data_IF_375038123581
#
_entry.id   IF_375038123581
#
_cell.length_a   1.000
_cell.length_b   1.000
_cell.length_c   1.000
_cell.angle_alpha   90.00
_cell.angle_beta   90.00
_cell.angle_gamma   90.00
#
_symmetry.space_group_name_H-M   'P 1'
#
loop_
_entity.id
_entity.type
_entity.pdbx_description
1 polymer ?
#
# COMPACT_ATOMS: atom_id res chain seq x y z
N UNK A 1 -21.16 44.88 0.69
CA UNK A 1 -21.34 44.91 2.15
C UNK A 1 -20.90 43.61 2.69
N UNK A 2 -19.49 43.24 2.69
CA UNK A 2 -18.32 43.72 3.39
C UNK A 2 -18.15 42.78 4.39
N UNK A 3 -17.30 42.54 4.50
CA UNK A 3 -16.89 41.91 5.43
C UNK A 3 -16.72 41.25 6.89
N UNK A 4 -16.55 40.27 7.16
CA UNK A 4 -15.39 39.70 7.97
C UNK A 4 -14.68 38.20 7.85
N UNK A 5 -13.87 38.37 6.58
CA UNK A 5 -12.94 37.45 6.66
C UNK A 5 -12.04 37.35 7.54
N UNK A 6 -12.30 36.40 8.59
CA UNK A 6 -11.01 36.95 10.00
C UNK A 6 -10.38 35.39 9.49
N UNK A 7 -9.27 35.62 9.34
CA UNK A 7 -7.96 34.78 8.91
C UNK A 7 -7.61 33.81 10.27
N UNK A 8 -8.11 32.96 10.39
CA UNK A 8 -7.59 31.38 11.19
C UNK A 8 -6.56 31.20 10.51
N UNK A 9 -5.72 31.68 9.92
CA UNK A 9 -4.02 30.85 10.22
C UNK A 9 -3.65 29.54 10.76
N UNK A 10 -3.59 28.31 9.85
CA UNK A 10 -3.12 26.83 10.54
C UNK A 10 -1.77 27.14 10.08
N UNK A 11 -1.07 27.97 10.81
CA UNK A 11 0.22 27.78 11.25
C UNK A 11 0.31 26.37 11.83
N UNK A 12 0.36 25.31 10.71
CA UNK A 12 1.27 24.55 11.73
C UNK A 12 2.20 24.33 10.92
N UNK A 13 3.17 24.85 11.70
CA UNK A 13 5.25 24.54 11.97
C UNK A 13 5.10 23.44 11.96
N UNK A 14 5.03 22.30 10.74
CA UNK A 14 5.04 21.20 10.40
C UNK A 14 7.12 21.08 10.25
N UNK A 15 7.42 20.82 11.67
CA UNK A 15 8.79 20.52 11.79
C UNK A 15 9.79 19.65 10.47
N UNK A 16 9.78 20.49 9.53
CA UNK A 16 10.34 19.96 8.56
C UNK A 16 12.06 18.60 9.19
N UNK A 17 11.63 17.59 9.27
CA UNK A 17 12.61 17.04 9.69
C UNK A 17 13.82 16.71 8.19
N UNK A 18 14.90 16.87 8.53
CA UNK A 18 16.02 16.77 7.47
C UNK A 18 16.29 15.17 7.34
N UNK A 19 16.90 14.76 6.39
CA UNK A 19 17.34 13.54 5.82
C UNK A 19 18.35 12.88 7.40
N UNK A 20 19.28 13.07 7.92
CA UNK A 20 19.52 12.78 9.22
C UNK A 20 18.94 12.68 9.80
N UNK A 21 18.41 13.66 10.19
CA UNK A 21 16.98 13.16 11.81
C UNK A 21 16.41 12.42 11.36
N UNK A 22 15.90 11.99 10.27
CA UNK A 22 14.87 10.88 9.79
C UNK A 22 16.00 9.51 10.12
N UNK A 23 16.81 9.52 9.46
CA UNK A 23 17.96 8.50 9.42
C UNK A 23 18.22 8.00 11.02
N UNK A 24 18.68 9.14 11.66
CA UNK A 24 19.06 9.15 13.32
C UNK A 24 18.00 8.11 13.76
N UNK A 25 16.76 8.72 13.89
CA UNK A 25 15.53 8.59 14.58
C UNK A 25 15.13 6.93 14.33
N UNK A 26 15.57 6.90 12.95
CA UNK A 26 15.32 5.54 12.76
C UNK A 26 16.05 4.48 13.03
N UNK A 27 17.19 4.23 12.79
CA UNK A 27 18.23 3.55 13.76
C UNK A 27 18.08 3.72 14.87
N UNK A 28 18.16 4.45 15.71
CA UNK A 28 17.39 4.47 17.32
C UNK A 28 16.57 3.33 17.44
N UNK A 29 15.39 4.17 16.62
CA UNK A 29 14.17 3.04 16.71
C UNK A 29 14.73 1.57 16.78
N UNK A 30 15.03 1.36 15.68
CA UNK A 30 15.32 0.13 14.83
C UNK A 30 16.63 -0.84 16.00
N UNK A 31 17.39 -0.49 16.97
CA UNK A 31 18.05 -0.83 17.68
C UNK A 31 17.94 -0.92 19.12
N UNK A 32 16.97 0.22 19.45
CA UNK A 32 16.86 0.39 21.18
C UNK A 32 15.46 -0.09 21.37
N UNK A 33 14.32 -0.35 20.44
CA UNK A 33 12.96 -0.71 20.90
C UNK A 33 12.53 -1.72 21.04
N UNK A 34 12.78 -2.91 22.00
CA UNK A 34 12.32 -4.31 22.49
C UNK A 34 11.86 -4.79 21.12
N UNK A 35 10.54 -4.19 20.36
CA UNK A 35 9.76 -4.82 19.77
C UNK A 35 10.85 -4.91 18.10
N UNK A 36 11.76 -4.49 18.13
CA UNK A 36 12.64 -4.89 17.10
C UNK A 36 13.75 -5.57 17.17
N UNK A 37 14.27 -5.83 18.73
CA UNK A 37 15.54 -6.51 18.81
C UNK A 37 14.80 -7.88 19.31
N UNK A 38 13.15 -8.23 19.60
CA UNK A 38 12.82 -9.55 20.20
C UNK A 38 12.74 -9.96 18.61
N UNK A 39 13.22 -11.18 18.36
CA UNK A 39 13.55 -11.77 16.94
C UNK A 39 11.83 -13.31 17.14
N UNK A 40 11.30 -13.46 18.56
CA UNK A 40 9.94 -13.42 18.43
C UNK A 40 8.90 -12.78 17.57
N UNK A 41 8.91 -11.53 17.66
CA UNK A 41 7.91 -10.64 16.78
C UNK A 41 7.72 -10.68 15.40
N UNK A 42 6.93 -10.71 14.57
CA UNK A 42 6.77 -10.76 13.25
C UNK A 42 6.41 -8.95 13.18
N UNK A 43 7.31 -8.47 12.12
CA UNK A 43 7.16 -7.06 11.62
C UNK A 43 6.43 -6.79 10.28
N UNK A 44 5.30 -6.38 10.27
CA UNK A 44 4.96 -6.29 9.29
C UNK A 44 5.20 -4.61 8.34
N UNK A 45 6.49 -4.97 7.03
CA UNK A 45 6.44 -3.83 6.24
C UNK A 45 6.14 -3.86 4.91
N UNK A 46 5.25 -2.80 4.87
CA UNK A 46 4.52 -2.01 3.70
C UNK A 46 6.00 -1.52 2.69
N UNK A 47 6.54 -2.05 1.45
CA UNK A 47 7.27 -2.12 0.66
C UNK A 47 6.96 -0.73 -0.47
N UNK A 48 5.56 0.03 -0.25
CA UNK A 48 5.65 1.01 -1.58
C UNK A 48 6.40 2.05 -2.07
N UNK A 49 7.19 2.73 -1.22
CA UNK A 49 8.19 3.65 -1.48
C UNK A 49 9.22 3.80 -0.71
N UNK A 50 10.19 4.28 -1.34
CA UNK A 50 11.68 4.46 -0.64
C UNK A 50 11.53 5.66 -0.10
N UNK A 51 10.47 6.79 -0.50
CA UNK A 51 10.65 8.44 -0.03
C UNK A 51 9.62 8.17 1.18
N UNK A 52 9.88 8.62 2.07
CA UNK A 52 8.62 8.96 3.25
C UNK A 52 8.83 10.34 3.36
N UNK A 53 7.25 11.07 2.59
CA UNK A 53 7.03 12.27 2.55
C UNK A 53 7.93 13.01 1.49
N UNK A 54 8.11 14.28 1.27
CA UNK A 54 8.58 15.13 -0.01
C UNK A 54 9.99 15.27 0.64
N UNK A 55 10.49 14.74 1.95
CA UNK A 55 11.92 15.33 2.34
C UNK A 55 12.84 14.10 2.21
N UNK A 56 12.12 13.23 2.97
CA UNK A 56 12.68 11.97 3.86
C UNK A 56 13.34 10.44 2.92
N UNK A 57 13.87 9.86 2.82
CA UNK A 57 13.58 8.47 1.99
C UNK A 57 14.75 7.48 2.99
N UNK A 58 14.22 6.17 3.00
CA UNK A 58 14.91 5.26 3.30
C UNK A 58 16.13 5.15 2.48
N UNK A 59 17.40 4.35 3.71
CA UNK A 59 19.08 4.33 2.79
C UNK A 59 18.53 3.38 2.12
N UNK A 60 19.63 2.79 0.52
CA UNK A 60 20.26 2.33 0.32
C UNK A 60 19.82 0.95 0.37
N UNK A 61 20.74 0.52 1.60
CA UNK A 61 21.03 -0.85 2.14
C UNK A 61 19.44 -1.47 3.01
N UNK A 62 18.98 -0.41 3.48
CA UNK A 62 17.54 -0.92 3.94
C UNK A 62 16.76 -1.09 3.16
N UNK A 63 16.44 -0.31 1.88
CA UNK A 63 15.69 -0.36 1.03
C UNK A 63 15.97 -2.10 -0.17
N UNK A 64 17.28 -1.89 -0.30
CA UNK A 64 17.87 -2.96 -1.35
C UNK A 64 17.20 -4.55 -0.01
N UNK A 65 17.55 -4.23 1.17
CA UNK A 65 17.38 -5.37 2.30
C UNK A 65 15.20 -6.12 1.96
N UNK A 66 14.99 -4.72 2.39
CA UNK A 66 13.13 -5.02 2.11
C UNK A 66 12.72 -5.62 0.87
N UNK A 67 13.74 -5.34 -0.05
CA UNK A 67 13.00 -5.81 -1.55
C UNK A 67 14.29 -6.90 -1.66
N UNK A 68 14.86 -7.66 -0.86
CA UNK A 68 15.72 -8.55 -1.51
C UNK A 68 15.08 -9.96 -1.61
N UNK A 69 15.21 -10.53 -2.42
CA UNK A 69 14.43 -11.90 -3.26
C UNK A 69 15.38 -13.17 -3.40
N UNK A 70 16.70 -13.33 -2.16
CA UNK A 70 17.37 -14.03 -2.55
C UNK A 70 17.17 -15.42 -1.11
N UNK A 71 17.76 -16.10 -1.57
CA UNK A 71 16.77 -17.26 -0.75
C UNK A 71 17.58 -16.95 1.07
N UNK A 72 18.54 -16.32 1.36
CA UNK A 72 19.26 -16.15 2.40
C UNK A 72 18.66 -14.81 2.94
N UNK A 73 17.95 -14.04 2.52
CA UNK A 73 17.55 -12.52 3.61
C UNK A 73 15.94 -12.26 2.57
N UNK A 74 15.71 -12.87 1.72
CA UNK A 74 14.39 -12.88 0.99
C UNK A 74 12.91 -12.76 2.04
N UNK A 75 12.61 -11.74 1.16
CA UNK A 75 11.08 -11.61 2.41
C UNK A 75 10.22 -11.95 1.20
N UNK A 76 9.09 -12.61 2.08
CA UNK A 76 7.66 -12.93 1.26
C UNK A 76 7.10 -11.94 0.53
N UNK A 77 6.65 -12.21 -0.29
CA UNK A 77 5.83 -11.38 -1.26
C UNK A 77 4.29 -12.14 -1.26
N UNK A 78 3.49 -11.28 -0.98
CA UNK A 78 2.12 -11.83 -0.40
C UNK A 78 1.23 -10.95 -1.62
N UNK A 79 0.75 -12.01 -2.50
CA UNK A 79 -0.39 -11.43 -3.45
C UNK A 79 -1.67 -11.50 -3.07
N UNK A 80 -2.39 -10.53 -3.31
CA UNK A 80 -3.98 -10.84 -2.54
C UNK A 80 -5.14 -10.68 -3.13
N UNK A 81 -5.53 -12.17 -3.45
CA UNK A 81 -6.45 -12.21 -4.95
C UNK A 81 -7.51 -12.04 -4.18
N UNK A 82 -8.09 -11.05 -4.47
CA UNK A 82 -9.45 -10.34 -4.56
C UNK A 82 -10.28 -10.38 -6.13
N UNK A 83 -11.55 -10.41 -5.16
CA UNK A 83 -12.50 -10.44 -6.92
C UNK A 83 -12.80 -8.97 -6.88
N UNK A 84 -13.15 -9.01 -8.39
CA UNK A 84 -13.50 -7.60 -8.71
C UNK A 84 -14.30 -6.99 -7.98
N UNK A 85 -15.31 -7.27 -7.98
CA UNK A 85 -16.73 -6.94 -7.25
C UNK A 85 -16.24 -6.37 -5.97
N UNK A 86 -15.58 -7.59 -5.03
CA UNK A 86 -15.13 -7.06 -3.76
C UNK A 86 -14.00 -5.84 -3.51
N UNK A 87 -13.00 -5.53 -4.37
CA UNK A 87 -12.97 -4.46 -4.93
C UNK A 87 -12.74 -2.94 -5.27
N UNK A 88 -14.53 -3.23 -6.15
CA UNK A 88 -14.90 -2.12 -6.04
C UNK A 88 -16.02 -1.71 -5.14
N UNK A 89 -16.62 -2.55 -4.36
CA UNK A 89 -17.47 -2.46 -3.09
C UNK A 89 -16.33 -1.46 -2.31
N UNK A 90 -15.15 -2.10 -1.92
CA UNK A 90 -14.25 -1.83 -0.66
C UNK A 90 -13.56 -0.16 -1.38
N UNK A 91 -14.10 -0.29 -2.97
CA UNK A 91 -13.40 1.31 -2.95
C UNK A 91 -14.31 2.61 -2.71
N UNK A 92 -15.58 1.68 -3.13
CA UNK A 92 -16.85 2.70 -3.57
C UNK A 92 -17.43 3.57 -1.57
N UNK A 93 -17.05 2.39 -0.99
CA UNK A 93 -17.28 2.62 0.39
C UNK A 93 -16.35 3.54 1.26
N UNK A 94 -14.98 3.39 0.62
CA UNK A 94 -13.74 3.61 1.36
C UNK A 94 -14.06 5.37 1.02
N UNK A 95 -13.93 5.55 -0.53
CA UNK A 95 -13.69 7.01 -1.38
C UNK A 95 -15.18 8.04 -1.53
N UNK A 96 -16.19 7.22 -0.62
CA UNK A 96 -17.74 7.90 -0.77
C UNK A 96 -17.83 9.52 -0.65
N UNK A 97 -17.18 9.83 -0.23
CA UNK A 97 -17.16 11.31 0.24
C UNK A 97 -16.19 12.09 -1.27
N UNK A 98 -14.90 11.21 -1.62
CA UNK A 98 -14.46 11.33 -2.48
C UNK A 98 -15.02 11.29 -4.15
N UNK A 99 -15.72 10.40 -4.29
CA UNK A 99 -16.51 10.11 -5.21
C UNK A 99 -17.68 11.36 -5.38
N UNK A 100 -18.70 11.77 -4.17
CA UNK A 100 -19.29 12.46 -4.17
C UNK A 100 -19.24 13.66 -4.19
N UNK A 101 -17.27 14.06 -5.04
CA UNK A 101 -16.96 15.87 -5.31
C UNK A 101 -16.46 15.65 -6.85
N UNK A 102 -17.70 16.27 -7.28
CA UNK A 102 -17.76 16.13 -8.34
C UNK A 102 -17.03 16.95 -9.30
N UNK A 103 -16.05 18.05 -8.86
CA UNK A 103 -15.47 18.66 -9.31
C UNK A 103 -13.73 18.34 -9.10
N UNK A 104 -13.71 17.56 -7.91
CA UNK A 104 -12.15 16.75 -8.01
C UNK A 104 -12.21 15.63 -8.93
N UNK A 105 -13.18 15.11 -8.77
CA UNK A 105 -13.16 13.68 -9.64
C UNK A 105 -13.09 13.68 -11.73
N UNK A 106 -13.68 15.31 -11.73
CA UNK A 106 -13.12 15.66 -13.61
C UNK A 106 -12.01 15.87 -13.45
N UNK A 107 -11.68 16.80 -12.03
CA UNK A 107 -10.16 17.73 -12.20
C UNK A 107 -9.17 15.75 -12.38
N UNK A 108 -9.22 14.61 -11.89
CA UNK A 108 -8.69 14.02 -11.85
C UNK A 108 -8.94 12.75 -13.31
N UNK A 109 -10.03 13.13 -13.78
CA UNK A 109 -10.15 12.18 -14.77
C UNK A 109 -9.40 13.06 -15.98
N UNK A 110 -9.85 14.06 -15.80
CA UNK A 110 -8.63 15.48 -16.91
C UNK A 110 -7.24 14.67 -16.76
N UNK A 111 -6.34 14.75 -16.07
CA UNK A 111 -5.24 14.23 -15.80
C UNK A 111 -4.78 12.76 -16.07
N UNK A 112 -6.28 12.02 -16.27
CA UNK A 112 -5.73 11.02 -16.95
C UNK A 112 -5.68 11.00 -18.31
N UNK A 113 -5.80 11.86 -19.24
CA UNK A 113 -6.09 12.01 -20.39
C UNK A 113 -4.73 11.72 -21.55
N UNK A 114 -3.59 11.63 -20.41
CA UNK A 114 -1.85 11.67 -21.06
C UNK A 114 -1.84 10.33 -20.82
N UNK A 115 -2.82 9.14 -20.37
CA UNK A 115 -2.50 7.98 -20.52
C UNK A 115 -3.34 7.03 -21.21
N UNK A 116 -4.53 7.48 -21.31
CA UNK A 116 -6.02 7.60 -22.38
C UNK A 116 -6.25 7.88 -23.14
N UNK A 117 -6.95 6.80 -24.72
CA UNK A 117 -7.72 7.87 -25.45
C UNK A 117 -8.97 8.95 -25.08
N UNK A 118 -9.33 10.10 -25.92
CA UNK A 118 -9.99 10.29 -25.52
C UNK A 118 -11.46 10.21 -25.46
N UNK A 119 -11.56 9.00 -26.40
CA UNK A 119 -13.42 8.05 -26.60
C UNK A 119 -13.25 7.68 -25.14
N UNK A 120 -12.00 7.17 -24.37
CA UNK A 120 -12.20 6.55 -23.12
C UNK A 120 -12.75 7.26 -21.59
N UNK A 121 -11.43 8.43 -22.19
CA UNK A 121 -11.88 9.83 -20.57
C UNK A 121 -13.36 10.23 -20.94
N UNK A 122 -14.21 10.26 -22.09
CA UNK A 122 -15.47 10.75 -22.16
C UNK A 122 -16.25 9.08 -21.80
N UNK A 123 -15.93 8.35 -22.11
CA UNK A 123 -16.74 7.26 -21.19
C UNK A 123 -17.04 7.07 -20.01
N UNK A 124 -15.44 7.27 -19.02
CA UNK A 124 -15.31 7.48 -17.93
C UNK A 124 -16.46 8.56 -16.56
N UNK A 125 -16.00 9.93 -17.95
CA UNK A 125 -16.68 11.10 -17.42
C UNK A 125 -18.39 10.47 -17.92
N UNK A 126 -18.89 9.92 -18.54
CA UNK A 126 -20.49 9.78 -19.13
C UNK A 126 -20.64 8.81 -17.97
N UNK A 127 -20.07 7.83 -16.71
CA UNK A 127 -19.93 6.76 -16.16
C UNK A 127 -20.70 8.09 -14.63
N UNK A 128 -19.48 9.11 -14.65
CA UNK A 128 -19.97 9.81 -13.54
C UNK A 128 -21.27 10.75 -13.78
N UNK A 129 -21.21 10.88 -14.99
CA UNK A 129 -22.61 11.90 -14.88
C UNK A 129 -24.00 11.42 -14.88
N UNK A 130 -23.88 10.29 -14.76
CA UNK A 130 -25.29 9.50 -14.25
C UNK A 130 -24.86 8.94 -13.20
N UNK A 131 -24.14 9.03 -12.32
CA UNK A 131 -23.69 8.20 -11.18
C UNK A 131 -23.49 6.87 -11.00
N UNK A 132 -23.04 6.65 -11.99
CA UNK A 132 -22.46 5.21 -12.31
C UNK A 132 -21.20 4.77 -12.17
N UNK A 133 -21.41 4.90 -10.46
CA UNK A 133 -19.56 4.89 -10.34
C UNK A 133 -18.89 3.79 -10.15
N UNK A 134 -19.62 2.58 -9.63
CA UNK A 134 -19.56 0.95 -10.24
C UNK A 134 -18.50 0.93 -11.53
N UNK A 135 -19.44 1.40 -12.54
CA UNK A 135 -18.68 1.16 -13.84
C UNK A 135 -17.23 1.84 -13.96
N UNK A 136 -17.94 2.99 -13.45
CA UNK A 136 -16.43 4.04 -13.40
C UNK A 136 -15.47 3.32 -12.96
N UNK A 137 -15.40 2.92 -11.61
CA UNK A 137 -14.36 2.21 -10.69
C UNK A 137 -13.78 0.89 -11.34
N UNK A 138 -14.81 -0.02 -11.93
CA UNK A 138 -14.65 -1.62 -12.89
C UNK A 138 -13.36 -0.59 -13.91
N UNK A 139 -13.90 0.38 -14.92
CA UNK A 139 -12.81 0.85 -15.95
C UNK A 139 -11.59 1.44 -15.93
N UNK A 140 -11.65 2.21 -14.43
CA UNK A 140 -10.37 2.21 -13.74
C UNK A 140 -9.56 1.35 -13.48
N UNK A 141 -9.80 0.53 -12.47
CA UNK A 141 -9.07 -0.46 -12.22
C UNK A 141 -8.51 -1.71 -13.60
N UNK A 142 -9.68 -1.92 -14.45
CA UNK A 142 -8.73 -2.54 -15.55
C UNK A 142 -8.27 -2.23 -16.52
N UNK A 143 -8.29 -0.82 -16.72
CA UNK A 143 -7.96 -0.28 -18.02
C UNK A 143 -6.22 0.84 -17.54
N UNK A 144 -6.44 1.40 -16.04
CA UNK A 144 -5.25 2.04 -15.59
C UNK A 144 -4.48 1.43 -14.44
N UNK A 145 -5.69 1.15 -13.23
CA UNK A 145 -4.38 0.40 -12.14
C UNK A 145 -3.83 -1.19 -12.23
N UNK A 146 -4.87 -1.77 -12.51
CA UNK A 146 -4.17 -3.30 -12.86
C UNK A 146 -3.10 -3.52 -13.86
N UNK A 147 -3.14 -2.89 -15.11
CA UNK A 147 -1.76 -3.28 -15.56
C UNK A 147 -0.95 -2.44 -15.29
N UNK A 148 -0.78 -1.44 -14.37
CA UNK A 148 0.33 -0.72 -14.27
C UNK A 148 0.87 -1.22 -12.42
N UNK A 149 0.02 -2.25 -11.58
CA UNK A 149 0.27 -2.78 -11.25
C UNK A 149 0.83 -4.20 -11.55
N UNK A 150 0.57 -4.69 -12.04
CA UNK A 150 0.95 -5.82 -13.04
C UNK A 150 2.76 -5.38 -13.63
N UNK A 151 2.34 -4.49 -13.96
CA UNK A 151 3.90 -3.94 -15.40
C UNK A 151 5.01 -4.02 -13.70
N UNK A 152 4.34 -3.34 -12.71
CA UNK A 152 5.35 -2.34 -11.97
C UNK A 152 6.07 -3.73 -10.90
N UNK A 153 5.17 -5.00 -10.80
CA UNK A 153 5.60 -5.81 -9.86
C UNK A 153 6.16 -6.79 -10.37
N UNK A 154 5.65 -7.20 -11.43
CA UNK A 154 6.12 -8.57 -12.44
C UNK A 154 7.68 -8.44 -12.38
N UNK A 155 8.33 -8.58 -12.43
CA UNK A 155 10.13 -8.32 -12.44
C UNK A 155 10.39 -9.06 -10.86
N UNK A 156 9.90 -8.60 -9.89
CA UNK A 156 10.49 -9.01 -8.35
C UNK A 156 9.43 -9.78 -8.02
N UNK A 157 8.05 -10.14 -8.86
CA UNK A 157 7.78 -11.39 -8.42
C UNK A 157 7.82 -12.72 -8.65
N UNK A 158 8.36 -12.45 -10.65
CA UNK A 158 8.82 -13.65 -10.97
C UNK A 158 10.58 -14.01 -10.37
N UNK A 159 11.23 -12.93 -9.88
CA UNK A 159 12.11 -13.11 -9.12
C UNK A 159 12.10 -13.88 -8.25
N UNK A 160 11.36 -13.52 -6.95
CA UNK A 160 10.47 -13.88 -5.96
C UNK A 160 10.07 -15.53 -6.12
N UNK A 161 9.53 -15.66 -7.40
CA UNK A 161 9.26 -17.20 -7.22
C UNK A 161 10.29 -17.94 -7.63
N UNK A 162 11.46 -17.81 -8.44
CA UNK A 162 12.62 -18.66 -8.40
C UNK A 162 13.30 -19.37 -6.65
N UNK A 163 12.48 -18.50 -6.00
CA UNK A 163 13.21 -18.38 -4.81
C UNK A 163 12.33 -18.89 -3.67
N UNK A 164 10.99 -19.40 -4.18
CA UNK A 164 9.80 -20.06 -3.03
C UNK A 164 9.58 -18.41 -2.52
N UNK A 165 9.56 -17.69 -2.83
CA UNK A 165 8.97 -16.37 -1.88
C UNK A 165 7.90 -16.02 -2.41
N UNK A 166 7.04 -16.21 -3.54
CA UNK A 166 5.62 -16.05 -3.41
C UNK A 166 4.52 -16.86 -2.92
N UNK A 167 3.79 -15.81 -2.21
CA UNK A 167 2.36 -16.37 -1.54
C UNK A 167 0.99 -15.97 -2.33
N UNK A 168 0.03 -16.70 -2.88
CA UNK A 168 -1.37 -15.96 -3.21
C UNK A 168 -2.48 -15.83 -1.62
N UNK A 169 -2.93 -15.49 -1.81
CA UNK A 169 -3.77 -15.72 0.04
C UNK A 169 -5.07 -14.77 -1.23
N UNK A 170 -6.14 -15.52 -0.96
CA UNK A 170 -7.21 -15.30 -1.65
C UNK A 170 -8.29 -14.77 -0.60
N UNK A 171 -8.77 -13.60 -0.80
CA UNK A 171 -9.72 -13.07 -0.06
C UNK A 171 -11.29 -12.64 -0.77
N UNK A 172 -11.91 -13.34 -0.33
CA UNK A 172 -13.58 -12.78 -0.70
C UNK A 172 -14.00 -11.49 -0.53
N UNK A 173 -13.62 -10.74 0.57
CA UNK A 173 -14.32 -9.77 0.96
C UNK A 173 -12.27 -8.70 1.28
N UNK A 174 -13.22 -7.36 1.10
CA UNK A 174 -11.91 -6.44 1.77
C UNK A 174 -12.63 -5.61 2.97
N UNK A 175 -12.93 -6.50 4.50
CA UNK A 175 -13.36 -5.97 5.25
C UNK A 175 -12.90 -5.78 6.60
N UNK A 176 -12.75 -5.59 7.96
CA UNK A 176 -11.98 -5.76 8.84
C UNK A 176 -12.21 -7.08 9.30
N UNK A 177 -13.31 -7.40 9.16
CA UNK A 177 -13.44 -9.17 9.71
C UNK A 177 -12.84 -9.85 8.88
N UNK A 178 -12.85 -10.20 8.03
CA UNK A 178 -12.22 -10.91 7.04
C UNK A 178 -10.34 -10.83 7.02
N UNK A 179 -10.17 -9.38 7.19
CA UNK A 179 -8.21 -9.01 7.28
C UNK A 179 -8.25 -9.67 8.63
N UNK A 180 -9.10 -9.53 9.85
CA UNK A 180 -8.50 -9.95 10.95
C UNK A 180 -8.73 -11.82 11.47
N UNK A 181 -9.57 -12.24 10.76
CA UNK A 181 -9.97 -13.66 11.02
C UNK A 181 -9.39 -14.81 10.19
N UNK A 182 -9.03 -13.87 8.40
CA UNK A 182 -8.43 -14.93 7.32
C UNK A 182 -7.30 -14.33 6.86
N UNK A 183 -6.90 -13.38 6.75
CA UNK A 183 -5.91 -12.27 6.29
C UNK A 183 -4.74 -12.86 7.34
N UNK A 184 -4.76 -12.40 8.42
CA UNK A 184 -3.59 -11.90 9.64
C UNK A 184 -3.11 -13.79 9.96
N UNK A 185 -4.01 -14.81 10.37
CA UNK A 185 -3.51 -15.50 10.81
C UNK A 185 -2.65 -15.77 9.57
N UNK A 186 -3.40 -16.27 8.35
CA UNK A 186 -2.20 -16.89 7.54
C UNK A 186 -0.41 -15.82 7.58
N UNK A 187 -0.84 -14.62 7.14
CA UNK A 187 0.33 -14.05 6.85
C UNK A 187 1.20 -13.80 8.24
N UNK A 188 0.90 -14.31 9.70
CA UNK A 188 1.38 -15.05 11.04
C UNK A 188 1.93 -16.63 10.70
N UNK A 189 1.25 -17.29 10.04
CA UNK A 189 1.60 -18.79 9.58
C UNK A 189 2.83 -18.49 9.16
N UNK A 190 2.94 -17.58 7.86
CA UNK A 190 3.70 -17.26 6.65
C UNK A 190 5.22 -16.95 7.30
N UNK A 191 5.03 -15.87 8.27
CA UNK A 191 6.62 -15.05 9.13
C UNK A 191 6.92 -16.41 9.87
N UNK A 192 6.06 -17.18 10.78
CA UNK A 192 6.31 -18.18 11.48
C UNK A 192 7.46 -19.44 10.64
N UNK A 193 6.93 -19.73 9.73
CA UNK A 193 7.44 -21.15 9.08
C UNK A 193 8.91 -20.64 8.33
N UNK A 194 8.76 -19.51 8.17
CA UNK A 194 10.45 -18.89 7.67
C UNK A 194 11.57 -18.69 9.08
N UNK A 195 10.97 -18.84 10.24
CA UNK A 195 11.68 -18.53 11.30
C UNK A 195 10.75 -19.44 11.92
N UNK A 196 11.78 -20.58 12.59
CA UNK A 196 10.88 -21.78 13.59
C UNK A 196 11.62 -21.37 14.56
N UNK A 197 10.29 -20.68 15.75
CA UNK A 197 11.04 -20.52 17.02
C UNK A 197 11.53 -21.66 17.55
N UNK A 198 13.13 -20.90 18.02
CA UNK A 198 13.47 -21.88 18.70
C UNK A 198 12.82 -22.36 20.00
N UNK A 199 11.86 -23.20 20.12
CA UNK A 199 11.55 -23.32 21.64
C UNK A 199 12.53 -23.71 22.66
N UNK A 200 13.26 -22.92 23.39
CA UNK A 200 13.57 -22.92 24.64
C UNK A 200 13.04 -23.72 25.89
N UNK A 201 12.94 -25.22 25.54
CA UNK A 201 12.90 -25.99 25.94
C UNK A 201 13.94 -27.09 25.92
N UNK A 202 14.99 -27.04 26.79
CA UNK A 202 15.72 -27.89 27.29
C UNK A 202 16.50 -27.44 28.22
N UNK A 203 16.03 -27.49 29.42
CA UNK A 203 17.00 -27.12 30.56
C UNK A 203 16.63 -28.55 31.00
N UNK A 204 18.46 -29.19 31.04
CA UNK A 204 18.78 -30.67 31.77
C UNK A 204 19.57 -30.20 32.44
#
# INVERSE_FOLDING_TARGET
>A
MDDALSSGGINSSTEIISQRQFETRLHDLLTTDPRWIDSSQTIWIECESRSVGPHCRLNDSLWTRLRATDDRWGAFRVWLEVPEEARIDWIMRTYSSFIADRAALESILLLLSRYHSAKRIAQWRSFADRDDYGSLVQGLLRHHYDPLYEKSRASVMKEAAKHHLVHSIHLPTVDVHTVRNSLIPQLLDLAHAAHPRQDSNSVG
#
